data_IF_084684421727
#
_entry.id   IF_084684421727
#
_cell.length_a   1.000
_cell.length_b   1.000
_cell.length_c   1.000
_cell.angle_alpha   90.00
_cell.angle_beta   90.00
_cell.angle_gamma   90.00
#
_symmetry.space_group_name_H-M   'P 1'
#
loop_
_entity.id
_entity.type
_entity.pdbx_description
1 polymer ?
#
# COMPACT_ATOMS: atom_id res chain seq x y z
N UNK A 1 21.56 19.87 1.04
CA UNK A 1 22.49 18.54 1.10
C UNK A 1 21.49 17.59 0.08
N UNK A 2 21.65 16.98 -1.01
CA UNK A 2 20.99 16.84 -1.99
C UNK A 2 19.59 15.23 -1.37
N UNK A 3 19.33 15.17 -1.76
CA UNK A 3 18.12 13.49 -1.34
C UNK A 3 18.98 12.82 -2.51
N UNK A 4 18.78 11.66 -1.70
CA UNK A 4 19.46 10.28 -2.49
C UNK A 4 19.16 10.32 -4.22
N UNK A 5 17.49 10.77 -4.25
CA UNK A 5 17.07 10.63 -5.56
C UNK A 5 17.39 11.74 -6.23
N UNK A 6 17.56 12.77 -5.66
CA UNK A 6 18.13 14.31 -6.15
C UNK A 6 20.11 13.83 -7.22
N UNK A 7 20.63 13.03 -6.08
CA UNK A 7 22.06 12.45 -6.52
C UNK A 7 21.79 11.60 -8.03
N UNK A 8 20.75 10.68 -7.96
CA UNK A 8 20.17 9.80 -9.13
C UNK A 8 19.91 10.15 -10.19
N UNK A 9 19.14 11.35 -10.24
CA UNK A 9 18.54 11.77 -11.11
C UNK A 9 19.54 13.18 -12.11
N UNK A 10 20.84 13.46 -11.48
CA UNK A 10 22.14 14.50 -12.01
C UNK A 10 22.78 14.00 -13.12
N UNK A 11 22.46 13.22 -13.58
CA UNK A 11 22.81 12.36 -14.88
C UNK A 11 21.98 12.03 -15.77
N UNK A 12 20.77 12.47 -15.54
CA UNK A 12 19.67 13.05 -16.65
C UNK A 12 19.59 13.58 -17.20
N UNK A 13 19.72 14.04 -18.90
CA UNK A 13 19.81 15.09 -19.45
C UNK A 13 18.65 15.44 -20.33
N UNK A 14 17.41 14.76 -19.86
CA UNK A 14 16.24 15.64 -20.09
C UNK A 14 14.98 15.27 -19.05
N UNK A 15 13.88 16.56 -19.32
CA UNK A 15 12.91 16.47 -18.49
C UNK A 15 12.08 15.24 -18.82
N UNK A 16 12.04 14.36 -19.80
CA UNK A 16 11.68 13.14 -20.23
C UNK A 16 12.04 11.98 -19.23
N UNK A 17 13.27 12.10 -19.70
CA UNK A 17 14.65 10.86 -18.62
C UNK A 17 13.61 10.73 -17.28
N UNK A 18 13.98 11.96 -16.48
CA UNK A 18 13.82 11.86 -14.95
C UNK A 18 11.80 11.94 -14.90
N UNK A 19 11.27 12.24 -15.63
CA UNK A 19 9.49 12.21 -15.17
C UNK A 19 9.60 10.68 -16.06
N UNK A 20 9.89 9.85 -16.41
CA UNK A 20 10.17 8.59 -16.54
C UNK A 20 10.26 7.61 -15.56
N UNK A 21 11.80 8.08 -15.45
CA UNK A 21 12.37 6.91 -13.87
C UNK A 21 11.25 7.57 -12.44
N UNK A 22 10.50 8.42 -12.51
CA UNK A 22 10.10 8.74 -11.50
C UNK A 22 8.45 8.02 -11.25
N UNK A 23 7.98 8.06 -12.46
CA UNK A 23 7.01 7.28 -12.88
C UNK A 23 7.20 5.88 -12.15
N UNK A 24 8.24 5.02 -12.90
CA UNK A 24 8.54 3.57 -12.61
C UNK A 24 9.38 3.76 -11.16
N UNK A 25 9.51 4.41 -10.07
CA UNK A 25 9.84 4.86 -9.19
C UNK A 25 9.04 4.62 -8.09
N UNK A 26 7.85 5.64 -8.42
CA UNK A 26 6.65 6.14 -8.01
C UNK A 26 5.37 4.74 -7.93
N UNK A 27 5.23 4.47 -9.01
CA UNK A 27 4.66 2.88 -9.42
C UNK A 27 5.30 1.81 -8.80
N UNK A 28 6.42 1.62 -8.30
CA UNK A 28 6.96 0.60 -7.54
C UNK A 28 7.12 0.71 -6.22
N UNK A 29 6.83 1.90 -5.59
CA UNK A 29 6.81 2.20 -4.41
C UNK A 29 4.69 1.92 -3.97
N UNK A 30 4.25 2.38 -4.67
CA UNK A 30 2.55 2.13 -4.44
C UNK A 30 2.50 0.61 -5.32
N UNK A 31 3.28 -0.42 -5.82
CA UNK A 31 3.32 -1.60 -5.73
C UNK A 31 3.15 -2.11 -4.41
N UNK A 32 4.61 -1.60 -3.86
CA UNK A 32 5.28 -2.59 -2.79
C UNK A 32 4.63 -1.68 -1.34
N UNK A 33 3.70 -1.04 -1.88
CA UNK A 33 2.76 -0.38 -0.18
C UNK A 33 1.55 -1.22 -0.40
N UNK A 34 0.64 -1.41 -1.24
CA UNK A 34 -0.16 -1.88 -1.97
C UNK A 34 0.28 -3.83 -1.29
N UNK A 35 1.46 -3.73 -1.73
CA UNK A 35 1.71 -5.84 -1.00
C UNK A 35 1.86 -5.94 0.52
N UNK A 36 2.28 -4.82 1.14
CA UNK A 36 2.31 -4.54 2.55
C UNK A 36 1.67 -4.45 3.15
N UNK A 37 0.42 -3.87 2.95
CA UNK A 37 -0.99 -3.80 3.21
C UNK A 37 -1.46 -5.05 2.88
N UNK A 38 -1.91 -5.42 2.20
CA UNK A 38 -2.29 -6.72 1.47
C UNK A 38 -1.82 -7.96 2.48
N UNK A 39 -0.46 -7.80 2.44
CA UNK A 39 0.08 -8.82 3.62
C UNK A 39 -0.46 -8.37 5.20
N UNK A 40 -0.11 -7.40 5.47
CA UNK A 40 -0.97 -7.04 6.84
C UNK A 40 -2.61 -6.91 7.04
N UNK A 41 -2.98 -7.13 6.33
CA UNK A 41 -4.47 -7.32 6.10
C UNK A 41 -4.63 -8.77 6.29
N UNK A 42 -4.04 -9.53 5.54
CA UNK A 42 -4.39 -11.69 5.37
C UNK A 42 -3.54 -11.94 6.90
N UNK A 43 -2.82 -11.13 7.67
CA UNK A 43 -2.29 -11.49 9.10
C UNK A 43 -2.96 -10.83 9.77
N UNK A 44 -3.90 -10.24 9.76
CA UNK A 44 -4.72 -9.34 11.08
C UNK A 44 -5.61 -10.20 11.68
N UNK A 45 -5.11 -11.34 12.17
CA UNK A 45 -5.81 -11.99 13.36
C UNK A 45 -6.83 -11.55 14.50
N UNK A 46 -7.85 -12.01 14.80
CA UNK A 46 -8.73 -11.58 16.37
C UNK A 46 -7.69 -12.08 16.96
N UNK A 47 -7.07 -11.56 18.21
CA UNK A 47 -6.85 -11.69 19.26
C UNK A 47 -7.20 -11.92 19.93
N UNK A 48 -7.12 -13.12 20.68
CA UNK A 48 -8.46 -13.93 21.90
C UNK A 48 -8.01 -12.71 23.25
N UNK A 49 -9.62 -12.57 23.53
CA UNK A 49 -9.91 -11.16 24.50
C UNK A 49 -10.08 -9.84 23.69
N UNK A 50 -9.57 -9.39 22.47
CA UNK A 50 -9.55 -8.00 21.68
C UNK A 50 -11.40 -7.76 21.67
N UNK A 51 -11.88 -7.07 21.81
CA UNK A 51 -13.19 -6.00 21.39
C UNK A 51 -13.31 -6.47 19.73
N UNK A 52 -14.40 -7.29 19.54
CA UNK A 52 -15.01 -7.32 17.66
C UNK A 52 -15.08 -6.21 17.33
N UNK A 53 -15.53 -5.40 18.21
CA UNK A 53 -15.23 -3.66 17.63
C UNK A 53 -14.27 -2.88 17.33
N UNK A 54 -13.64 -3.48 17.87
CA UNK A 54 -12.05 -2.79 17.63
C UNK A 54 -11.02 -3.45 16.57
N UNK A 55 -11.33 -4.82 15.96
CA UNK A 55 -10.82 -5.89 15.46
C UNK A 55 -11.38 -4.89 14.25
N UNK A 56 -12.48 -4.84 13.99
CA UNK A 56 -13.52 -4.86 12.52
C UNK A 56 -12.52 -3.20 12.32
N UNK A 57 -12.69 -2.11 12.99
CA UNK A 57 -12.00 -1.05 13.16
C UNK A 57 -10.51 -0.89 12.44
N UNK A 58 -10.15 -2.04 12.61
CA UNK A 58 -8.71 -2.06 11.92
C UNK A 58 -8.73 -2.83 10.73
N UNK A 59 -9.63 -4.09 10.57
CA UNK A 59 -9.52 -4.02 9.17
C UNK A 59 -10.40 -3.22 8.36
N UNK A 60 -11.06 -2.45 8.52
CA UNK A 60 -11.66 -1.07 7.50
C UNK A 60 -10.77 0.01 7.17
N UNK A 61 -9.75 0.01 8.61
CA UNK A 61 -8.61 0.74 8.04
C UNK A 61 -7.54 0.44 7.07
N UNK A 62 -7.72 -1.36 7.08
CA UNK A 62 -6.76 -1.97 5.91
C UNK A 62 -7.41 -1.72 4.95
N UNK A 63 -9.09 -1.99 4.92
CA UNK A 63 -9.14 -1.87 3.51
C UNK A 63 -9.02 -0.85 2.72
N UNK A 64 -9.53 0.97 3.21
CA UNK A 64 -8.90 2.03 2.98
C UNK A 64 -7.42 2.00 2.12
N UNK A 65 -6.79 1.37 2.93
CA UNK A 65 -5.18 1.74 2.59
C UNK A 65 -5.12 0.92 1.46
N UNK A 66 -5.75 -0.15 1.34
CA UNK A 66 -5.40 -1.50 0.59
C UNK A 66 -5.73 -0.06 -0.71
N UNK A 67 -7.01 0.15 -0.95
CA UNK A 67 -8.07 0.87 -2.36
C UNK A 67 -7.04 2.78 -2.61
N UNK A 68 -6.58 3.20 -1.22
CA UNK A 68 -5.43 4.33 -1.96
C UNK A 68 -3.89 3.57 -2.04
N UNK A 69 -3.75 2.72 -1.86
CA UNK A 69 -3.21 2.10 -3.08
C UNK A 69 -3.07 1.47 -4.45
N UNK A 70 -4.07 1.66 -4.75
CA UNK A 70 -4.51 1.46 -5.86
C UNK A 70 -5.26 0.14 -6.07
N UNK A 71 -5.10 -1.12 -4.98
CA UNK A 71 -5.95 -2.07 -5.83
C UNK A 71 -7.35 -1.86 -5.15
N UNK A 72 -8.25 -2.37 -6.34
CA UNK A 72 -9.39 -2.94 -6.52
C UNK A 72 -10.01 -3.80 -5.03
N UNK A 73 -10.72 -3.77 -3.88
CA UNK A 73 -11.03 -4.80 -3.52
C UNK A 73 -12.98 -4.87 -3.33
N UNK A 74 -13.07 -5.91 -4.01
CA UNK A 74 -14.74 -6.78 -4.05
C UNK A 74 -15.11 -6.90 -2.72
N UNK A 75 -16.06 -6.27 -2.47
CA UNK A 75 -17.32 -6.32 -1.42
C UNK A 75 -17.43 -7.54 -0.75
N UNK A 76 -17.35 -8.65 -1.55
CA UNK A 76 -17.76 -10.24 -1.12
C UNK A 76 -16.05 -10.58 -1.29
N UNK A 77 -14.91 -10.57 -1.20
CA UNK A 77 -13.45 -10.19 -0.67
C UNK A 77 -13.54 -9.81 0.61
N UNK A 78 -14.14 -8.31 0.76
CA UNK A 78 -13.71 -7.94 2.58
C UNK A 78 -14.46 -8.70 2.95
N UNK A 79 -15.78 -9.11 2.83
CA UNK A 79 -16.83 -10.14 3.73
C UNK A 79 -15.61 -11.53 4.41
N UNK A 80 -15.09 -11.86 2.89
CA UNK A 80 -14.68 -13.33 3.39
C UNK A 80 -13.31 -13.01 4.44
N UNK A 81 -12.78 -12.01 3.94
CA UNK A 81 -11.47 -11.70 5.15
C UNK A 81 -11.90 -11.45 6.44
N UNK A 82 -12.90 -10.58 6.80
CA UNK A 82 -13.84 -10.36 7.98
C UNK A 82 -14.35 -12.26 8.65
N UNK A 83 -14.53 -12.69 8.06
CA UNK A 83 -14.56 -13.82 9.07
C UNK A 83 -13.65 -14.71 8.17
N UNK A 84 -12.50 -14.54 8.27
CA UNK A 84 -11.28 -15.74 8.10
C UNK A 84 -10.58 -15.31 9.85
#
# INVERSE_FOLDING_TARGET
MSSVLQKQHENFCTVKEIMTNSEDLLGGQVVLARQSTITNLMNSKQKTGTPVKKHMLKLMGFFAEVEDNGAELDVYMQIEIVFM
#
